data_IF_746727410055
#
_entry.id   IF_746727410055
#
_cell.length_a   1.000
_cell.length_b   1.000
_cell.length_c   1.000
_cell.angle_alpha   90.00
_cell.angle_beta   90.00
_cell.angle_gamma   90.00
#
_symmetry.space_group_name_H-M   'P 1'
#
loop_
_entity.id
_entity.type
_entity.pdbx_description
1 polymer ?
#
# COMPACT_ATOMS: atom_id res chain seq x y z
N UNK A 1 -16.98 9.49 -4.97
CA UNK A 1 -15.22 8.82 -4.62
C UNK A 1 -13.97 9.16 -5.28
N UNK A 2 -14.03 8.02 -6.28
CA UNK A 2 -12.70 8.31 -7.20
C UNK A 2 -12.92 9.42 -7.90
N UNK A 3 -13.73 9.98 -8.36
CA UNK A 3 -13.90 11.38 -9.33
C UNK A 3 -13.55 12.58 -8.19
N UNK A 4 -13.90 12.76 -6.88
CA UNK A 4 -13.40 13.65 -5.97
C UNK A 4 -11.88 13.69 -5.85
N UNK A 5 -11.47 12.00 -5.69
CA UNK A 5 -9.68 12.00 -5.26
C UNK A 5 -9.01 12.20 -6.61
N UNK A 6 -9.58 12.04 -7.88
CA UNK A 6 -8.93 12.35 -8.91
C UNK A 6 -9.25 14.36 -9.46
N UNK A 7 -10.14 14.96 -8.81
CA UNK A 7 -10.22 16.17 -9.44
C UNK A 7 -9.47 16.73 -7.50
N UNK A 8 -9.24 16.37 -7.04
CA UNK A 8 -8.13 16.84 -5.76
C UNK A 8 -9.38 17.58 -4.57
N UNK A 9 -10.39 17.27 -4.71
CA UNK A 9 -11.44 17.67 -4.39
C UNK A 9 -11.88 16.72 -2.49
N UNK A 10 -11.75 15.72 -2.83
CA UNK A 10 -11.73 14.54 -1.61
C UNK A 10 -11.27 14.73 -0.38
N UNK A 11 -12.20 14.68 0.65
CA UNK A 11 -12.17 14.58 1.85
C UNK A 11 -11.31 13.80 2.55
N UNK A 12 -11.48 13.76 3.86
CA UNK A 12 -10.25 13.03 5.13
C UNK A 12 -11.23 11.61 5.15
N UNK A 13 -12.11 11.82 4.80
CA UNK A 13 -13.34 10.63 5.15
C UNK A 13 -13.26 9.86 3.50
N UNK A 14 -13.25 10.20 2.58
CA UNK A 14 -12.90 9.65 1.34
C UNK A 14 -11.61 8.98 1.24
N UNK A 15 -10.32 9.48 1.27
CA UNK A 15 -9.09 9.53 1.45
C UNK A 15 -8.90 8.24 2.70
N UNK A 16 -9.82 7.94 3.82
CA UNK A 16 -9.57 6.92 4.68
C UNK A 16 -10.44 5.79 3.93
N UNK A 17 -11.91 5.79 3.69
CA UNK A 17 -12.16 4.79 3.09
C UNK A 17 -11.50 4.14 1.31
N UNK A 18 -11.10 5.10 1.36
CA UNK A 18 -10.07 4.40 0.23
C UNK A 18 -8.85 3.96 0.15
N UNK A 19 -8.39 4.45 1.30
CA UNK A 19 -7.16 3.97 1.45
C UNK A 19 -7.41 2.14 2.21
N UNK A 20 -8.30 2.05 2.78
CA UNK A 20 -8.60 0.73 3.82
C UNK A 20 -9.31 -0.44 3.01
N UNK A 21 -10.40 0.27 1.79
CA UNK A 21 -11.03 -1.02 0.73
C UNK A 21 -9.46 -0.95 -0.70
N UNK A 22 -8.20 -0.53 -0.30
CA UNK A 22 -7.45 -0.80 -1.52
C UNK A 22 -6.45 -1.64 -0.74
N UNK A 23 -6.23 -1.41 0.56
CA UNK A 23 -5.41 -2.10 0.93
C UNK A 23 -5.73 -3.72 1.70
N UNK A 24 -7.28 -3.92 1.44
CA UNK A 24 -8.20 -4.58 1.53
C UNK A 24 -7.66 -5.82 0.38
N UNK A 25 -7.77 -5.09 -0.07
CA UNK A 25 -7.76 -5.76 -2.04
C UNK A 25 -6.11 -6.36 -2.07
N UNK A 26 -5.46 -5.73 -1.69
CA UNK A 26 -3.64 -5.75 -1.84
C UNK A 26 -3.74 -7.21 -0.75
N UNK A 27 -4.18 -7.38 0.44
CA UNK A 27 -4.03 -8.12 1.37
C UNK A 27 -4.88 -9.81 0.73
N UNK A 28 -5.85 -9.21 -0.09
CA UNK A 28 -7.22 -10.79 -0.41
C UNK A 28 -6.03 -11.00 -1.88
N UNK A 29 -5.22 -10.05 -2.41
CA UNK A 29 -4.27 -10.60 -3.82
C UNK A 29 -3.31 -10.98 -3.28
N UNK A 30 -2.81 -10.80 -1.85
CA UNK A 30 -1.47 -11.17 -1.87
C UNK A 30 -1.53 -11.72 0.14
N UNK A 31 -1.96 -12.63 0.58
CA UNK A 31 -1.89 -13.16 1.95
C UNK A 31 -0.58 -13.26 2.36
N UNK A 32 0.06 -12.84 3.52
CA UNK A 32 0.58 -12.80 4.58
C UNK A 32 1.29 -11.96 5.34
N UNK A 33 2.44 -12.29 6.04
CA UNK A 33 3.01 -11.52 7.38
C UNK A 33 4.27 -10.79 6.76
N UNK A 34 4.84 -10.97 5.59
CA UNK A 34 6.32 -10.98 5.02
C UNK A 34 6.53 -9.01 5.46
N UNK A 35 5.32 -8.20 4.71
CA UNK A 35 5.31 -7.02 4.38
C UNK A 35 4.58 -6.44 4.82
N UNK A 36 4.65 -5.61 5.32
CA UNK A 36 4.19 -4.29 6.23
C UNK A 36 3.53 -3.09 5.59
N UNK A 37 2.35 -3.05 4.99
CA UNK A 37 2.44 -1.42 4.41
C UNK A 37 1.63 -0.66 5.10
N UNK A 38 2.21 0.49 5.16
CA UNK A 38 1.74 1.56 6.48
C UNK A 38 0.88 2.95 5.55
N UNK A 39 0.01 3.26 5.64
CA UNK A 39 -0.97 4.70 5.29
C UNK A 39 -0.94 5.73 5.95
N UNK A 40 -0.30 6.07 6.93
CA UNK A 40 -0.91 7.19 8.11
C UNK A 40 -1.62 8.53 7.98
N UNK A 41 -2.57 8.78 8.13
CA UNK A 41 -2.87 7.84 9.56
C UNK A 41 -3.96 7.21 9.25
N UNK A 42 -4.08 6.16 8.67
CA UNK A 42 -5.63 5.57 8.29
C UNK A 42 -5.54 4.53 8.07
N UNK A 43 -4.38 3.89 8.21
CA UNK A 43 -3.84 1.92 8.62
C UNK A 43 -3.30 1.53 8.37
N UNK A 44 -3.07 0.48 8.62
CA UNK A 44 -1.76 -0.40 8.26
C UNK A 44 -1.78 -1.77 8.02
N UNK A 45 -1.59 -2.80 7.24
CA UNK A 45 -1.22 -4.15 7.28
C UNK A 45 0.00 -4.78 6.95
N UNK A 46 -0.66 -5.81 6.75
CA UNK A 46 0.82 -7.37 6.69
C UNK A 46 0.10 -8.36 5.59
N UNK A 47 1.21 -8.24 4.42
CA UNK A 47 0.45 -8.95 3.70
C UNK A 47 2.29 -9.22 2.71
N UNK A 48 1.68 -10.15 1.59
CA UNK A 48 2.70 -10.75 0.82
C UNK A 48 3.37 -12.14 1.26
N UNK A 49 3.23 -13.15 0.89
CA UNK A 49 3.58 -14.49 1.61
C UNK A 49 5.35 -14.27 1.20
N UNK A 50 5.98 -14.81 2.11
CA UNK A 50 7.87 -15.16 2.22
C UNK A 50 7.78 -15.92 3.65
N UNK A 51 8.99 -16.53 3.59
CA UNK A 51 9.57 -17.50 4.52
C UNK A 51 9.29 -16.72 5.76
N UNK A 52 9.05 -17.51 7.03
CA UNK A 52 8.29 -17.08 8.27
C UNK A 52 10.00 -16.35 9.11
N UNK A 53 9.99 -15.11 9.37
CA UNK A 53 11.22 -14.52 9.75
C UNK A 53 12.03 -15.56 10.76
N UNK A 54 13.13 -16.09 10.24
CA UNK A 54 14.22 -16.21 10.87
C UNK A 54 14.85 -15.14 11.74
N UNK A 55 14.93 -15.54 13.23
CA UNK A 55 15.37 -14.63 14.24
C UNK A 55 16.87 -13.68 13.73
N UNK A 56 16.01 -12.40 13.41
CA UNK A 56 17.33 -11.33 13.13
C UNK A 56 16.95 -10.53 12.18
N UNK A 57 15.56 -11.17 10.93
CA UNK A 57 15.10 -10.32 9.99
C UNK A 57 13.81 -9.61 9.98
N UNK A 58 14.22 -7.89 10.73
CA UNK A 58 12.27 -7.57 10.65
C UNK A 58 11.86 -7.87 8.98
N UNK A 59 10.67 -7.32 9.50
CA UNK A 59 9.54 -7.33 8.10
C UNK A 59 9.76 -6.23 7.55
N UNK A 60 9.52 -6.70 5.93
CA UNK A 60 10.29 -5.32 5.44
C UNK A 60 8.78 -4.50 5.33
N UNK A 61 9.19 -2.94 5.50
CA UNK A 61 8.12 -1.92 5.94
C UNK A 61 7.81 -1.04 4.55
N UNK A 62 6.87 -0.58 4.49
CA UNK A 62 6.21 -0.07 3.01
C UNK A 62 5.38 1.11 3.46
N UNK A 63 6.26 2.30 3.71
CA UNK A 63 5.02 3.86 3.87
C UNK A 63 5.08 4.56 3.37
N UNK A 64 3.57 4.98 3.05
CA UNK A 64 3.44 6.07 1.91
C UNK A 64 2.11 7.40 2.23
N UNK A 65 2.07 8.10 1.67
CA UNK A 65 0.96 8.77 1.70
C UNK A 65 -0.57 8.07 1.66
N UNK A 66 -1.71 8.74 1.38
CA UNK A 66 -2.83 8.07 1.20
C UNK A 66 -3.11 8.33 -0.47
N UNK A 67 -2.52 9.56 -1.06
CA UNK A 67 -2.89 10.06 -1.88
C UNK A 67 -2.19 8.81 -2.97
N UNK A 68 -0.56 9.14 -2.46
CA UNK A 68 0.68 7.69 -3.00
C UNK A 68 0.10 6.42 -3.43
N UNK A 69 -0.82 6.31 -2.23
CA UNK A 69 -1.39 4.54 -2.41
C UNK A 69 -2.03 4.40 -3.45
N UNK A 70 -3.30 5.53 -3.14
CA UNK A 70 -4.51 5.16 -3.93
C UNK A 70 -3.93 5.78 -5.45
N UNK A 71 -3.06 6.45 -5.90
CA UNK A 71 -2.82 6.52 -7.15
C UNK A 71 -1.69 5.10 -7.37
N UNK A 72 -1.17 4.53 -7.03
CA UNK A 72 -0.57 3.10 -7.21
C UNK A 72 -1.35 2.24 -7.50
N UNK A 73 -2.26 1.77 -6.08
CA UNK A 73 -3.56 0.98 -6.53
C UNK A 73 -4.56 1.17 -7.77
N UNK A 74 -4.80 2.16 -8.26
CA UNK A 74 -5.39 2.40 -9.67
C UNK A 74 -4.67 2.81 -10.83
N UNK A 75 -3.05 2.26 -10.89
CA UNK A 75 -2.23 2.85 -11.98
C UNK A 75 -1.80 3.84 -12.23
N UNK A 76 -2.54 5.04 -12.00
CA UNK A 76 -1.98 6.43 -12.38
C UNK A 76 -0.89 7.06 -12.05
N UNK A 77 0.17 6.32 -10.76
CA UNK A 77 1.65 6.38 -10.32
C UNK A 77 2.01 5.40 -10.28
N UNK A 78 3.33 5.46 -11.09
CA UNK A 78 3.95 3.91 -11.12
C UNK A 78 4.75 3.99 -10.20
N UNK A 79 5.39 2.70 -9.76
CA UNK A 79 6.12 2.22 -8.58
C UNK A 79 7.70 2.77 -8.29
N UNK A 80 8.04 2.94 -9.38
CA UNK A 80 9.15 3.70 -9.25
C UNK A 80 9.61 5.26 -9.02
N UNK A 81 8.45 5.79 -9.90
CA UNK A 81 8.66 7.20 -9.76
C UNK A 81 7.61 7.91 -8.26
N UNK A 82 7.04 6.75 -7.11
CA UNK A 82 6.26 6.91 -6.19
C UNK A 82 7.18 7.64 -5.05
N UNK A 83 6.86 8.48 -4.38
CA UNK A 83 7.40 8.92 -3.32
C UNK A 83 7.23 7.87 -2.08
N UNK A 84 7.64 6.73 -1.97
CA UNK A 84 7.78 5.72 -1.17
C UNK A 84 8.78 5.42 -0.15
N UNK A 85 8.55 4.94 1.09
CA UNK A 85 9.43 4.60 2.36
C UNK A 85 10.03 3.30 2.26
N UNK A 86 10.36 2.55 1.47
CA UNK A 86 10.64 1.14 1.63
C UNK A 86 11.91 0.75 2.14
N UNK A 87 11.85 -0.70 2.98
CA UNK A 87 13.00 -1.09 3.75
C UNK A 87 12.58 -2.05 4.25
N UNK A 88 13.70 -2.87 3.66
CA UNK A 88 14.04 -4.51 3.72
C UNK A 88 14.00 -4.60 2.63
N UNK A 89 14.66 -6.15 2.56
CA UNK A 89 14.30 -6.90 0.89
C UNK A 89 13.50 -6.65 -0.14
N UNK A 90 12.35 -7.06 0.78
CA UNK A 90 10.57 -7.87 0.45
C UNK A 90 10.19 -6.83 -0.19
N UNK A 91 10.64 -5.23 0.42
CA UNK A 91 9.55 -4.04 0.56
C UNK A 91 9.22 -3.90 -0.86
N UNK A 92 9.82 -4.47 -2.08
CA UNK A 92 8.92 -4.00 -3.63
C UNK A 92 7.83 -4.80 -3.57
N UNK A 93 6.98 -4.03 -3.95
CA UNK A 93 5.21 -5.06 -4.05
C UNK A 93 4.61 -4.16 -5.13
N UNK A 94 5.68 -3.89 -6.08
CA UNK A 94 5.00 -3.17 -7.55
C UNK A 94 4.36 -4.64 -8.36
N UNK A 95 4.88 -5.71 -8.31
CA UNK A 95 4.30 -6.90 -8.90
C UNK A 95 2.93 -7.36 -8.33
N UNK A 96 2.19 -6.42 -7.22
CA UNK A 96 1.20 -6.67 -6.63
C UNK A 96 0.35 -5.42 -7.12
N UNK A 97 0.64 -4.58 -8.03
CA UNK A 97 -0.15 -3.30 -8.21
C UNK A 97 0.06 -3.40 -9.82
N UNK A 98 -1.46 -2.38 -10.46
CA UNK A 98 -2.47 -2.22 -9.81
C UNK A 98 -3.42 -3.13 -9.09
N UNK A 99 -4.38 -2.42 -8.38
CA UNK A 99 -5.20 -3.52 -7.74
C UNK A 99 -6.65 -3.80 -8.71
N UNK A 100 -6.63 -2.66 -9.04
CA UNK A 100 -8.50 -1.88 -10.06
C UNK A 100 -8.15 -1.02 -11.26
#
# INVERSE_FOLDING_TARGET
MCARIDEGAADRSDLKAATKHLLALLVQRAPGTSVEVRVPPFAAVQCIPGARHTRGTPPAVVEMTAETWIALARGSLEWVDAPVRASGERSDISGYLPLI
#
